data_IF_150167648050
#
_entry.id   IF_150167648050
#
_cell.length_a   1.000
_cell.length_b   1.000
_cell.length_c   1.000
_cell.angle_alpha   90.00
_cell.angle_beta   90.00
_cell.angle_gamma   90.00
#
_symmetry.space_group_name_H-M   'P 1'
#
loop_
_entity.id
_entity.type
_entity.pdbx_description
1 polymer ?
#
# COMPACT_ATOMS: atom_id res chain seq x y z
N UNK A 1 40.54 -13.76 -15.99
CA UNK A 1 39.82 -13.68 -16.71
C UNK A 1 38.19 -13.94 -16.53
N UNK A 2 37.75 -12.79 -17.28
CA UNK A 2 36.06 -12.92 -17.65
C UNK A 2 35.56 -13.79 -17.27
N UNK A 3 35.81 -15.29 -18.38
CA UNK A 3 35.17 -16.54 -18.59
C UNK A 3 34.54 -16.53 -19.62
N UNK A 4 34.55 -15.51 -20.66
CA UNK A 4 33.52 -15.43 -21.50
C UNK A 4 33.96 -16.54 -22.57
N UNK A 5 32.92 -17.10 -23.39
CA UNK A 5 33.58 -17.81 -24.82
C UNK A 5 34.06 -17.05 -25.79
N UNK A 6 33.68 -15.58 -25.83
CA UNK A 6 33.93 -14.40 -26.61
C UNK A 6 34.34 -13.44 -25.99
N UNK A 7 35.77 -13.16 -25.95
CA UNK A 7 36.53 -11.78 -25.34
C UNK A 7 36.07 -10.64 -26.12
N UNK A 8 34.95 -9.80 -25.21
CA UNK A 8 34.34 -8.47 -25.61
C UNK A 8 35.51 -7.12 -25.72
N UNK A 9 35.91 -6.20 -25.52
CA UNK A 9 36.58 -5.48 -25.47
C UNK A 9 36.28 -4.77 -24.36
N UNK A 10 36.66 -4.24 -23.18
CA UNK A 10 36.30 -3.94 -21.76
C UNK A 10 35.50 -2.89 -21.53
N UNK A 11 35.26 -1.93 -22.38
CA UNK A 11 34.04 -0.87 -22.77
C UNK A 11 33.02 -1.16 -23.86
N UNK A 12 32.44 -2.36 -24.05
CA UNK A 12 31.76 -3.08 -24.52
C UNK A 12 30.87 -4.04 -23.84
N UNK A 13 32.17 -4.76 -23.17
CA UNK A 13 31.80 -5.66 -21.77
C UNK A 13 31.00 -5.06 -20.87
N UNK A 14 31.32 -3.56 -20.51
CA UNK A 14 30.41 -3.29 -19.47
C UNK A 14 29.39 -2.11 -19.71
N UNK A 15 29.10 -1.69 -21.36
CA UNK A 15 27.65 -1.55 -21.70
C UNK A 15 26.51 -3.21 -21.80
N UNK A 16 27.46 -4.39 -22.19
CA UNK A 16 26.77 -5.43 -22.11
C UNK A 16 26.23 -5.95 -20.29
N UNK A 17 27.00 -5.63 -19.21
CA UNK A 17 26.36 -5.99 -18.19
C UNK A 17 25.77 -5.28 -17.63
N UNK A 18 26.05 -3.40 -17.78
CA UNK A 18 24.93 -2.39 -17.73
C UNK A 18 23.39 -2.68 -18.04
N UNK A 19 23.25 -3.40 -19.21
CA UNK A 19 21.98 -3.26 -19.70
C UNK A 19 20.96 -4.73 -19.15
N UNK A 20 21.95 -5.83 -18.81
CA UNK A 20 22.42 -6.86 -17.46
C UNK A 20 21.11 -6.41 -16.38
N UNK A 21 22.00 -5.40 -15.86
CA UNK A 21 21.88 -4.93 -14.48
C UNK A 21 20.58 -4.36 -14.14
N UNK A 22 20.31 -3.29 -15.72
CA UNK A 22 19.22 -2.76 -15.41
C UNK A 22 18.14 -3.69 -16.25
N UNK A 23 18.14 -4.19 -16.81
CA UNK A 23 17.11 -6.02 -16.63
C UNK A 23 16.83 -6.85 -15.74
N UNK A 24 17.78 -6.78 -14.74
CA UNK A 24 17.55 -7.60 -13.64
C UNK A 24 16.82 -6.68 -12.48
N UNK A 25 17.04 -5.44 -12.32
CA UNK A 25 15.95 -4.72 -11.62
C UNK A 25 14.49 -4.52 -11.94
N UNK A 26 14.48 -4.38 -13.80
CA UNK A 26 12.95 -4.01 -14.07
C UNK A 26 12.18 -5.30 -13.67
N UNK A 27 12.93 -6.52 -14.25
CA UNK A 27 12.37 -7.37 -14.33
C UNK A 27 11.92 -8.19 -12.47
N UNK A 28 12.29 -7.15 -11.59
CA UNK A 28 12.12 -7.89 -10.27
C UNK A 28 10.85 -6.94 -9.87
N UNK A 29 10.64 -5.39 -10.14
CA UNK A 29 9.71 -4.94 -10.49
C UNK A 29 8.02 -5.52 -10.78
N UNK A 30 8.67 -5.74 -11.95
CA UNK A 30 7.65 -6.83 -12.93
C UNK A 30 7.07 -7.85 -12.14
N UNK A 31 7.87 -8.91 -11.93
CA UNK A 31 7.58 -10.20 -10.53
C UNK A 31 6.86 -9.33 -9.49
N UNK A 32 6.96 -8.36 -9.01
CA UNK A 32 6.80 -7.93 -7.65
C UNK A 32 5.07 -7.47 -7.86
N UNK A 33 5.03 -6.71 -9.17
CA UNK A 33 3.65 -6.15 -9.59
C UNK A 33 2.53 -7.40 -9.88
N UNK A 34 3.41 -8.87 -10.63
CA UNK A 34 2.80 -9.91 -10.79
C UNK A 34 2.24 -10.40 -9.90
N UNK A 35 3.00 -10.44 -8.50
CA UNK A 35 2.58 -11.39 -7.26
C UNK A 35 1.43 -10.56 -7.08
N UNK A 36 1.80 -9.22 -7.03
CA UNK A 36 0.56 -8.54 -6.23
C UNK A 36 -0.69 -9.03 -6.77
N UNK A 37 -0.48 -8.58 -7.80
CA UNK A 37 -1.67 -8.98 -9.35
C UNK A 37 -2.59 -10.46 -8.86
N UNK A 38 -1.81 -11.16 -8.40
CA UNK A 38 -2.05 -12.33 -8.44
C UNK A 38 -2.62 -12.85 -7.01
N UNK A 39 -2.27 -12.42 -6.13
CA UNK A 39 -2.30 -12.12 -4.82
C UNK A 39 -3.93 -11.32 -4.48
N UNK A 40 -4.41 -10.17 -4.96
CA UNK A 40 -5.27 -9.52 -5.36
C UNK A 40 -6.14 -10.06 -6.00
N UNK A 41 -5.98 -10.95 -6.90
CA UNK A 41 -6.89 -11.74 -7.65
C UNK A 41 -7.72 -12.69 -7.49
N UNK A 42 -6.97 -13.35 -6.18
CA UNK A 42 -7.34 -14.49 -5.26
C UNK A 42 -7.80 -14.19 -4.18
N UNK A 43 -7.89 -13.28 -3.86
CA UNK A 43 -8.91 -12.62 -2.98
C UNK A 43 -10.14 -12.15 -3.09
N UNK A 44 -11.09 -12.81 -2.09
CA UNK A 44 -12.76 -12.48 -2.08
C UNK A 44 -12.84 -10.66 -1.92
N UNK A 45 -13.77 -10.68 -1.88
CA UNK A 45 -14.21 -9.13 -1.93
C UNK A 45 -14.53 -8.83 -0.52
N UNK A 46 -15.03 -9.99 0.29
CA UNK A 46 -15.46 -10.18 1.32
C UNK A 46 -14.27 -9.78 2.53
N UNK A 47 -12.95 -10.54 1.98
CA UNK A 47 -11.93 -10.71 2.97
C UNK A 47 -10.82 -9.58 2.97
N UNK A 48 -11.22 -8.52 1.65
CA UNK A 48 -10.28 -7.69 1.26
C UNK A 48 -10.02 -6.21 2.44
N UNK A 49 -8.45 -5.77 1.95
CA UNK A 49 -8.48 -4.55 3.40
C UNK A 49 -7.81 -3.71 2.74
N UNK A 50 -7.86 -3.60 1.15
CA UNK A 50 -7.23 -2.86 0.22
C UNK A 50 -8.10 -3.10 -1.48
N UNK A 51 -7.83 -1.75 -2.04
CA UNK A 51 -8.56 -2.07 -3.46
C UNK A 51 -7.86 -2.85 -3.91
N UNK A 52 -8.61 -3.36 -5.39
CA UNK A 52 -8.46 -4.23 -6.23
C UNK A 52 -6.98 -3.53 -7.09
N UNK A 53 -5.90 -4.31 -7.12
CA UNK A 53 -4.40 -4.32 -7.56
C UNK A 53 -4.96 -5.20 -8.59
N UNK A 54 -4.71 -3.87 -10.11
CA UNK A 54 -4.56 -4.44 -11.13
C UNK A 54 -3.74 -4.37 -12.54
N UNK A 55 -2.96 -3.57 -11.93
CA UNK A 55 -1.64 -3.64 -13.11
C UNK A 55 -0.95 -4.75 -12.82
N UNK A 56 -0.34 -4.83 -13.88
CA UNK A 56 -0.03 -6.73 -14.48
C UNK A 56 1.35 -6.40 -14.90
N UNK A 57 2.52 -7.51 -14.19
CA UNK A 57 3.63 -8.16 -14.72
C UNK A 57 3.81 -8.94 -14.78
N UNK A 58 3.52 -8.73 -16.29
CA UNK A 58 3.43 -9.88 -17.45
C UNK A 58 4.72 -9.56 -18.26
N UNK A 59 5.33 -11.05 -18.90
CA UNK A 59 6.41 -10.73 -20.01
C UNK A 59 6.24 -9.67 -21.13
N UNK A 60 5.16 -9.64 -21.34
CA UNK A 60 4.44 -8.28 -22.40
C UNK A 60 4.68 -7.25 -21.99
N UNK A 61 4.69 -6.57 -20.66
CA UNK A 61 5.24 -5.71 -19.72
C UNK A 61 6.37 -5.37 -19.75
N UNK A 62 7.25 -6.73 -19.13
CA UNK A 62 8.79 -6.84 -19.40
C UNK A 62 9.60 -6.37 -20.93
N UNK A 63 8.67 -7.13 -21.93
CA UNK A 63 8.84 -6.67 -23.01
C UNK A 63 9.24 -4.92 -23.39
N UNK A 64 8.10 -4.59 -23.26
CA UNK A 64 7.95 -2.79 -23.66
C UNK A 64 8.92 -2.25 -22.52
N UNK A 65 9.51 -2.42 -21.36
CA UNK A 65 9.94 -1.69 -20.34
C UNK A 65 11.90 -2.55 -21.15
N UNK A 66 11.82 -3.66 -21.57
CA UNK A 66 13.19 -3.91 -22.35
C UNK A 66 13.70 -2.96 -23.39
N UNK A 67 12.65 -2.63 -24.12
CA UNK A 67 12.78 -2.05 -25.49
C UNK A 67 13.37 -0.41 -25.33
N UNK A 68 12.95 0.21 -23.74
CA UNK A 68 13.58 1.03 -23.81
C UNK A 68 15.29 1.60 -22.48
N UNK A 69 15.46 0.50 -22.33
CA UNK A 69 16.34 0.41 -21.18
C UNK A 69 17.77 0.79 -22.23
N UNK A 70 18.40 1.00 -21.47
CA UNK A 70 20.08 2.19 -22.29
C UNK A 70 21.12 1.89 -21.53
N UNK A 71 22.37 1.44 -21.83
CA UNK A 71 23.58 0.78 -21.26
C UNK A 71 23.95 2.37 -19.94
N UNK A 72 23.25 3.48 -20.75
CA UNK A 72 24.30 4.68 -20.33
C UNK A 72 23.02 4.99 -18.92
N UNK A 73 21.97 4.48 -18.87
CA UNK A 73 21.30 4.95 -17.74
C UNK A 73 21.54 5.02 -16.30
N UNK A 74 21.18 5.91 -15.43
CA UNK A 74 21.42 5.69 -13.62
C UNK A 74 20.16 5.12 -13.42
N UNK A 75 20.08 5.18 -11.77
CA UNK A 75 18.76 4.51 -11.32
C UNK A 75 17.55 5.08 -11.82
N UNK A 76 17.91 6.59 -11.69
CA UNK A 76 16.22 7.73 -11.36
C UNK A 76 16.05 7.34 -13.13
N UNK A 77 16.73 7.22 -14.10
CA UNK A 77 16.11 7.06 -15.43
C UNK A 77 15.65 5.93 -15.66
N UNK A 78 16.10 4.66 -15.22
CA UNK A 78 15.18 3.07 -15.10
C UNK A 78 14.49 3.19 -13.98
N UNK A 79 13.85 3.85 -13.12
CA UNK A 79 13.12 4.11 -12.38
C UNK A 79 11.61 4.53 -13.52
N UNK A 80 12.18 5.85 -13.70
CA UNK A 80 11.39 6.55 -15.36
C UNK A 80 11.03 5.63 -15.95
N UNK A 81 11.56 4.75 -16.69
CA UNK A 81 11.00 4.34 -17.70
C UNK A 81 9.74 2.98 -16.74
N UNK A 82 9.80 2.66 -15.70
CA UNK A 82 9.03 1.72 -15.04
C UNK A 82 7.73 2.49 -14.09
N UNK A 83 7.95 4.07 -14.20
CA UNK A 83 6.80 4.82 -13.49
C UNK A 83 6.17 4.96 -14.82
N UNK A 84 6.38 5.35 -15.98
CA UNK A 84 6.01 5.76 -17.41
C UNK A 84 5.17 4.23 -18.21
N UNK A 85 5.56 3.53 -18.13
CA UNK A 85 5.20 2.54 -18.55
C UNK A 85 3.60 2.06 -17.67
N UNK A 86 3.88 1.64 -16.01
CA UNK A 86 2.68 1.86 -15.40
C UNK A 86 1.76 2.90 -15.01
N UNK A 87 1.97 3.92 -15.16
CA UNK A 87 1.16 5.35 -15.40
C UNK A 87 0.34 5.08 -16.74
N UNK A 88 1.32 5.28 -17.58
CA UNK A 88 0.39 4.71 -18.66
C UNK A 88 -0.86 3.29 -19.05
N UNK A 89 -0.64 2.15 -17.69
CA UNK A 89 -1.31 1.19 -17.60
C UNK A 89 -2.60 1.62 -16.75
N UNK A 90 -2.23 2.17 -15.96
CA UNK A 90 -2.99 2.86 -14.92
C UNK A 90 -4.13 3.91 -15.24
N UNK A 91 -3.93 4.23 -16.64
CA UNK A 91 -4.82 5.37 -17.12
C UNK A 91 -6.49 4.42 -17.71
N UNK A 92 -6.28 3.12 -17.90
CA UNK A 92 -7.06 2.31 -18.16
C UNK A 92 -7.82 2.00 -16.81
N UNK A 93 -7.38 2.14 -15.89
CA UNK A 93 -8.25 1.80 -14.70
C UNK A 93 -9.06 2.77 -14.46
N UNK A 94 -9.36 4.06 -14.62
CA UNK A 94 -10.36 5.10 -14.63
C UNK A 94 -10.41 5.71 -13.07
N UNK A 95 -10.82 5.23 -12.46
CA UNK A 95 -11.46 5.38 -10.52
C UNK A 95 -10.24 4.47 -9.88
N UNK A 96 -9.41 3.37 -10.68
CA UNK A 96 -8.66 2.67 -9.70
C UNK A 96 -7.06 2.92 -9.96
N UNK A 97 -7.47 4.12 -10.78
CA UNK A 97 -5.68 4.60 -11.44
C UNK A 97 -5.01 4.90 -9.60
N UNK A 98 -5.59 5.78 -9.04
CA UNK A 98 -4.54 6.31 -7.90
C UNK A 98 -4.10 4.84 -6.81
N UNK A 99 -5.28 4.29 -6.11
CA UNK A 99 -5.03 2.89 -5.31
C UNK A 99 -3.83 2.15 -6.83
N UNK A 100 -4.22 1.83 -7.70
CA UNK A 100 -3.23 1.12 -7.86
C UNK A 100 -1.20 1.66 -8.35
N UNK A 101 -1.49 2.79 -8.61
CA UNK A 101 -0.20 3.28 -8.63
C UNK A 101 0.41 3.84 -6.82
N UNK A 102 -0.63 4.03 -5.83
CA UNK A 102 -0.16 3.88 -4.90
C UNK A 102 0.48 3.11 -4.45
N UNK A 103 -0.05 1.69 -4.43
CA UNK A 103 0.33 0.19 -4.18
C UNK A 103 1.15 -0.14 -5.03
N UNK A 104 1.62 0.59 -6.43
CA UNK A 104 2.56 0.15 -6.82
C UNK A 104 4.35 0.90 -6.12
N UNK A 105 4.10 1.94 -5.94
CA UNK A 105 5.04 2.58 -5.13
C UNK A 105 5.26 2.15 -3.69
N UNK A 106 4.36 1.57 -3.13
CA UNK A 106 4.19 0.62 -1.75
C UNK A 106 5.36 -0.70 -2.08
N UNK A 107 5.09 -1.31 -3.29
CA UNK A 107 5.67 -2.37 -3.36
C UNK A 107 7.13 -2.34 -4.68
N UNK A 108 7.51 -0.90 -4.87
CA UNK A 108 8.98 -0.56 -5.07
C UNK A 108 9.71 0.57 -3.74
N UNK A 109 9.09 0.26 -3.13
CA UNK A 109 9.28 0.98 -1.57
C UNK A 109 9.92 2.74 -1.69
N UNK A 110 8.97 3.24 -2.31
CA UNK A 110 9.13 4.43 -3.34
C UNK A 110 8.49 5.64 -2.91
N UNK A 111 7.15 5.24 -1.86
CA UNK A 111 6.52 5.70 -1.48
C UNK A 111 6.67 7.04 -0.87
N UNK A 112 6.48 8.45 -1.24
CA UNK A 112 6.76 10.25 -0.42
C UNK A 112 5.89 9.52 1.04
N UNK A 113 6.30 10.63 2.16
CA UNK A 113 5.37 10.43 2.98
C UNK A 113 3.98 11.26 3.05
N UNK A 114 3.98 11.90 2.06
CA UNK A 114 2.78 12.42 1.45
C UNK A 114 1.57 10.98 0.99
N UNK A 115 2.32 10.49 -0.30
CA UNK A 115 1.87 8.72 -0.48
C UNK A 115 1.72 8.57 -0.01
N UNK A 116 2.33 7.86 1.24
CA UNK A 116 1.83 6.92 2.15
C UNK A 116 0.90 7.16 3.03
N UNK A 117 0.66 8.58 3.53
CA UNK A 117 -0.74 9.19 4.44
C UNK A 117 -2.02 8.99 3.18
N UNK A 118 -1.66 9.37 2.13
CA UNK A 118 -2.81 9.29 0.70
C UNK A 118 -3.48 8.06 0.68
N UNK A 119 -2.48 6.83 0.48
CA UNK A 119 -2.60 5.51 0.55
C UNK A 119 -3.53 4.65 2.25
N UNK A 120 -3.01 5.40 3.32
CA UNK A 120 -3.61 4.95 4.55
C UNK A 120 -4.97 5.38 4.31
N UNK A 121 -5.06 6.64 3.76
CA UNK A 121 -7.08 7.00 3.53
C UNK A 121 -7.12 6.72 2.86
N UNK A 122 -6.88 6.42 1.35
CA UNK A 122 -7.30 4.94 0.79
C UNK A 122 -8.01 3.93 0.98
N UNK A 123 -6.95 3.11 1.79
CA UNK A 123 -7.65 2.09 2.21
C UNK A 123 -8.58 1.92 3.11
N UNK A 124 -8.63 3.15 4.27
CA UNK A 124 -9.63 3.39 5.55
C UNK A 124 -10.73 3.20 4.79
N UNK A 125 -10.81 4.13 3.49
CA UNK A 125 -12.10 4.71 3.04
C UNK A 125 -12.61 3.37 2.02
N UNK A 126 -11.83 2.57 1.63
CA UNK A 126 -11.92 1.35 0.89
C UNK A 126 -12.80 0.38 1.90
N UNK A 127 -11.85 -0.01 3.68
CA UNK A 127 -12.60 -0.69 4.28
C UNK A 127 -14.16 -0.31 4.75
N UNK A 128 -14.38 1.34 4.92
CA UNK A 128 -15.31 1.96 5.57
C UNK A 128 -16.73 1.34 4.20
N UNK A 129 -16.26 1.81 3.21
CA UNK A 129 -17.24 1.78 1.74
C UNK A 129 -17.86 0.01 2.15
N UNK A 130 -16.65 -0.99 2.51
CA UNK A 130 -17.38 -2.15 2.39
C UNK A 130 -18.01 -2.42 3.99
N UNK A 131 -17.93 -1.71 4.90
CA UNK A 131 -18.49 -2.02 6.42
C UNK A 131 -20.13 -1.76 6.19
N UNK A 132 -19.93 -0.15 5.64
CA UNK A 132 -21.63 0.14 5.44
C UNK A 132 -22.53 -0.34 4.05
N UNK A 133 -21.93 -1.56 3.64
CA UNK A 133 -22.75 -1.90 2.53
C UNK A 133 -22.01 -1.56 1.06
N UNK A 134 -21.79 -2.31 -0.06
CA UNK A 134 -21.53 -1.86 -1.22
C UNK A 134 -22.02 -1.03 -1.99
N UNK A 135 -22.40 -0.06 -3.36
CA UNK A 135 -22.87 0.79 -3.66
C UNK A 135 -24.06 -0.05 -4.65
N UNK A 136 -23.75 -1.44 -4.43
CA UNK A 136 -24.82 -2.45 -4.87
C UNK A 136 -25.67 -3.35 -4.09
N UNK A 137 -25.22 -2.77 -2.84
CA UNK A 137 -26.42 -2.98 -1.70
C UNK A 137 -27.74 -1.98 -1.63
N UNK A 138 -28.72 -2.80 -1.37
CA UNK A 138 -30.01 -2.67 -1.05
C UNK A 138 -29.78 -1.34 -0.15
N UNK A 139 -30.88 0.15 0.04
CA UNK A 139 -30.35 1.04 0.78
C UNK A 139 -31.28 0.82 2.18
N UNK A 140 -31.77 -0.45 2.34
CA UNK A 140 -32.40 -0.79 4.02
C UNK A 140 -30.97 -1.92 4.59
N UNK A 141 -30.72 -2.69 3.71
CA UNK A 141 -29.06 -3.16 3.91
C UNK A 141 -28.06 -2.12 4.69
N UNK A 142 -27.81 -1.25 3.70
CA UNK A 142 -26.80 0.39 4.52
C UNK A 142 -27.29 0.64 5.89
N UNK A 143 -28.57 1.00 5.80
CA UNK A 143 -29.07 1.14 6.88
C UNK A 143 -28.98 0.72 8.38
N UNK A 144 -29.64 -0.84 7.91
CA UNK A 144 -28.84 -1.58 8.91
C UNK A 144 -27.49 -1.72 9.22
N UNK A 145 -26.71 -2.03 8.28
CA UNK A 145 -25.37 -1.55 8.80
C UNK A 145 -24.83 -0.29 9.25
N UNK A 146 -25.02 0.79 9.06
CA UNK A 146 -25.17 1.89 9.61
C UNK A 146 -25.94 2.11 10.79
N UNK A 147 -26.81 1.51 11.57
CA UNK A 147 -27.39 1.21 12.23
C UNK A 147 -26.26 0.13 13.42
N UNK A 148 -25.74 -0.74 13.01
CA UNK A 148 -24.70 -1.88 13.70
C UNK A 148 -23.71 -0.83 14.04
N UNK A 149 -23.13 0.16 13.00
CA UNK A 149 -21.88 0.67 13.51
C UNK A 149 -21.99 2.23 14.45
N UNK A 150 -23.11 2.36 14.46
CA UNK A 150 -23.33 2.98 15.67
C UNK A 150 -23.66 2.48 16.81
N UNK A 151 -24.62 1.28 17.10
CA UNK A 151 -24.81 0.12 17.89
C UNK A 151 -23.33 0.27 18.55
N UNK A 152 -22.11 -0.34 18.22
CA UNK A 152 -20.74 -1.11 17.92
C UNK A 152 -20.03 0.38 19.05
N UNK A 153 -20.46 1.50 18.52
CA UNK A 153 -19.77 3.24 18.80
C UNK A 153 -20.03 3.22 20.64
N UNK A 154 -21.48 2.90 20.31
CA UNK A 154 -22.13 3.50 21.60
C UNK A 154 -21.72 2.85 22.54
N UNK A 155 -21.46 1.05 22.60
CA UNK A 155 -21.10 0.27 23.17
C UNK A 155 -19.38 0.64 23.82
N UNK A 156 -18.59 0.95 22.59
CA UNK A 156 -17.52 1.50 23.10
C UNK A 156 -17.00 2.59 23.86
N UNK A 157 -17.79 3.35 23.85
CA UNK A 157 -18.34 4.42 24.70
C UNK A 157 -18.47 3.95 26.31
N UNK A 158 -19.80 3.10 26.04
CA UNK A 158 -20.05 2.65 27.48
C UNK A 158 -18.56 2.07 28.25
N UNK A 159 -18.50 0.93 27.65
CA UNK A 159 -17.23 0.31 28.02
C UNK A 159 -15.98 1.14 28.58
N UNK A 160 -15.75 2.44 28.26
CA UNK A 160 -14.93 3.55 28.27
C UNK A 160 -15.20 4.19 29.55
N UNK A 161 -16.88 4.60 29.16
CA UNK A 161 -17.19 5.55 30.79
C UNK A 161 -17.11 4.17 32.25
N UNK A 162 -17.83 2.89 31.86
CA UNK A 162 -17.84 1.99 32.95
C UNK A 162 -16.13 1.75 33.43
N UNK A 163 -14.96 1.74 32.27
CA UNK A 163 -13.62 1.71 32.90
C UNK A 163 -12.89 2.98 34.13
N UNK A 164 -13.69 4.16 33.53
CA UNK A 164 -13.16 5.05 34.10
C UNK A 164 -13.88 5.64 35.30
N UNK A 165 -15.29 4.86 35.56
CA UNK A 165 -15.88 4.95 36.14
C UNK A 165 -15.19 3.99 37.77
N UNK A 166 -14.73 2.83 37.43
CA UNK A 166 -14.00 2.03 38.04
C UNK A 166 -13.49 2.19 39.28
N UNK A 167 -13.76 2.34 40.07
CA UNK A 167 -12.93 2.60 41.83
C UNK A 167 -11.21 1.98 41.65
N UNK A 168 -11.58 1.13 41.31
CA UNK A 168 -10.02 0.04 40.98
C UNK A 168 -8.97 0.73 40.48
N UNK A 169 -9.94 1.83 39.13
CA UNK A 169 -8.75 2.45 38.72
C UNK A 169 -8.45 3.93 38.88
N UNK A 170 -9.38 4.28 40.28
CA UNK A 170 -9.37 5.51 40.97
C UNK A 170 -8.67 5.83 42.09
N UNK A 171 -8.37 4.42 42.41
CA UNK A 171 -7.30 4.07 43.47
C UNK A 171 -5.82 4.00 43.29
N UNK A 172 -5.48 3.53 41.71
CA UNK A 172 -4.56 3.20 41.15
C UNK A 172 -3.88 4.34 40.53
N UNK A 173 -4.47 5.70 41.13
CA UNK A 173 -3.90 6.94 40.86
C UNK A 173 -3.21 7.70 41.77
N UNK A 174 -1.31 7.34 41.36
CA UNK A 174 -0.49 7.65 42.88
C UNK A 174 -0.72 9.59 43.07
N UNK A 175 -1.14 10.26 42.07
CA UNK A 175 -1.45 11.96 42.36
C UNK A 175 -2.50 12.26 43.73
N UNK A 176 -3.56 11.23 44.16
CA UNK A 176 -4.53 11.82 44.64
C UNK A 176 -4.47 11.91 46.34
N UNK A 177 -2.87 11.24 46.17
CA UNK A 177 -2.59 11.48 48.13
C UNK A 177 -2.12 12.91 48.43
N UNK A 178 -1.70 13.65 47.66
CA UNK A 178 -0.86 14.97 47.99
C UNK A 178 -2.19 15.95 48.31
N UNK A 179 -3.28 16.15 47.96
CA UNK A 179 -4.72 17.09 48.35
C UNK A 179 -5.19 17.27 49.73
N UNK A 180 -4.60 16.01 50.81
CA UNK A 180 -5.26 15.78 51.82
C UNK A 180 -4.81 16.05 53.09
N UNK A 181 -3.11 16.80 53.19
CA UNK A 181 -2.09 17.30 53.98
C UNK A 181 -2.12 18.66 53.95
N UNK A 182 -2.84 19.57 54.21
CA UNK A 182 -2.39 21.30 54.14
C UNK A 182 -3.44 22.17 54.93
N UNK A 183 -3.65 21.44 56.07
CA UNK A 183 -4.16 22.12 56.97
C UNK A 183 -4.00 21.63 58.26
N UNK A 184 -2.86 22.97 59.17
CA UNK A 184 -2.91 23.30 60.24
C UNK A 184 -1.62 23.71 60.66
N UNK A 185 -1.34 24.99 61.49
CA UNK A 185 -0.69 25.88 61.63
C UNK A 185 0.72 25.83 62.48
#
# INVERSE_FOLDING_TARGET
>A
ADRLDHAYPPAELERILSVLRHLVAARETVLAVNAAYIASAARSDETRTEPAFRLQGSYRNMNKIAQRVRPVMNDAERAAVLDDHYTAEAQTLTHGAEANLLKLAELRGTLTPEQADRWAEVRTAHIRARTLGGPDDDPLTRAVAALGLLADRVAAVESAITRAADPRHLLANPNARHAADGTER
#
